data_IF_331328870576
#
_entry.id   IF_331328870576
#
_cell.length_a   1.000
_cell.length_b   1.000
_cell.length_c   1.000
_cell.angle_alpha   90.00
_cell.angle_beta   90.00
_cell.angle_gamma   90.00
#
_symmetry.space_group_name_H-M   'P 1'
#
loop_
_entity.id
_entity.type
_entity.pdbx_description
1 polymer ?
#
# COMPACT_ATOMS: atom_id res chain seq x y z
N UNK A 1 -5.88 25.48 -7.35
CA UNK A 1 -6.54 24.35 -8.17
C UNK A 1 -7.99 23.98 -7.51
N UNK A 2 -8.83 24.24 -8.75
CA UNK A 2 -10.41 24.64 -8.45
C UNK A 2 -10.44 22.76 -8.08
N UNK A 3 -11.49 22.96 -6.89
CA UNK A 3 -11.95 21.37 -6.09
C UNK A 3 -13.62 21.41 -6.87
N UNK A 4 -13.97 20.40 -7.72
CA UNK A 4 -15.25 19.92 -7.76
C UNK A 4 -16.09 20.49 -6.93
N UNK A 5 -17.26 20.43 -7.43
CA UNK A 5 -18.73 20.47 -6.35
C UNK A 5 -19.57 19.41 -6.10
N UNK A 6 -19.26 18.35 -6.75
CA UNK A 6 -19.55 17.16 -6.97
C UNK A 6 -20.75 16.47 -7.83
N UNK A 7 -21.06 17.15 -8.67
CA UNK A 7 -21.80 17.12 -9.88
C UNK A 7 -20.73 16.32 -10.78
N UNK A 8 -21.63 15.55 -11.88
CA UNK A 8 -21.17 14.95 -12.68
C UNK A 8 -20.39 15.32 -13.34
N UNK A 9 -20.76 16.63 -13.73
CA UNK A 9 -19.63 17.64 -15.07
C UNK A 9 -19.16 17.92 -13.93
N UNK A 10 -18.44 18.28 -12.74
CA UNK A 10 -17.67 18.63 -12.50
C UNK A 10 -17.59 18.24 -10.72
N UNK A 11 -17.13 16.82 -10.80
CA UNK A 11 -16.91 15.46 -9.79
C UNK A 11 -16.04 16.50 -8.61
N UNK A 12 -15.88 16.02 -7.70
CA UNK A 12 -14.91 15.97 -6.73
C UNK A 12 -13.45 15.40 -7.12
N UNK A 13 -12.67 15.74 -6.75
CA UNK A 13 -11.06 14.96 -6.91
C UNK A 13 -11.00 13.64 -5.94
N UNK A 14 -11.44 13.51 -5.18
CA UNK A 14 -10.99 12.41 -3.81
C UNK A 14 -12.23 11.77 -3.66
N UNK A 15 -12.19 10.89 -2.82
CA UNK A 15 -13.71 10.26 -1.90
C UNK A 15 -13.77 11.24 -0.66
N UNK A 16 -12.35 11.44 0.00
CA UNK A 16 -12.33 11.87 0.97
C UNK A 16 -13.23 13.70 0.95
N UNK A 17 -12.73 14.40 0.02
CA UNK A 17 -13.99 15.60 -0.58
C UNK A 17 -14.92 15.25 -0.64
N UNK A 18 -15.61 13.90 -1.21
CA UNK A 18 -16.92 13.64 -0.96
C UNK A 18 -17.83 13.01 0.21
N UNK A 19 -16.61 12.50 1.23
CA UNK A 19 -16.74 11.82 2.42
C UNK A 19 -17.21 13.27 3.36
N UNK A 20 -16.02 14.22 3.41
CA UNK A 20 -16.56 15.51 4.00
C UNK A 20 -17.76 16.41 4.19
N UNK A 21 -18.52 16.03 2.83
CA UNK A 21 -19.39 16.89 2.33
C UNK A 21 -21.15 16.12 2.85
N UNK A 22 -21.34 14.91 2.05
CA UNK A 22 -22.05 14.06 2.28
C UNK A 22 -22.89 14.21 3.57
N UNK A 23 -24.03 14.03 3.29
CA UNK A 23 -25.02 14.31 4.41
C UNK A 23 -26.06 13.52 4.59
N UNK A 24 -27.08 13.22 5.29
CA UNK A 24 -28.09 11.81 5.46
C UNK A 24 -28.66 11.69 4.45
N UNK A 25 -28.57 10.56 4.04
CA UNK A 25 -29.48 10.34 2.61
C UNK A 25 -28.68 10.74 1.34
N UNK A 26 -27.64 11.11 1.50
CA UNK A 26 -26.38 11.52 0.28
C UNK A 26 -25.86 10.17 -0.48
N UNK A 27 -25.83 10.22 -1.78
CA UNK A 27 -25.10 9.27 -2.13
C UNK A 27 -24.07 9.22 -2.99
N UNK A 28 -23.14 9.11 -2.76
CA UNK A 28 -21.39 9.05 -3.57
C UNK A 28 -21.10 8.20 -3.98
N UNK A 29 -21.32 8.61 -5.63
CA UNK A 29 -21.12 8.11 -6.48
C UNK A 29 -19.21 8.10 -6.93
N UNK A 30 -18.57 7.08 -6.90
CA UNK A 30 -17.17 6.95 -7.10
C UNK A 30 -16.80 6.30 -8.68
N UNK A 31 -16.23 7.26 -9.25
CA UNK A 31 -15.83 6.81 -11.01
C UNK A 31 -14.84 5.72 -10.67
N UNK A 32 -14.76 5.32 -11.97
CA UNK A 32 -13.52 4.11 -12.06
C UNK A 32 -12.11 4.72 -12.05
N UNK A 33 -11.58 4.33 -11.12
CA UNK A 33 -9.95 4.83 -10.93
C UNK A 33 -9.20 4.22 -9.85
N UNK A 34 -8.43 4.67 -9.48
CA UNK A 34 -7.14 4.06 -8.42
C UNK A 34 -6.96 5.77 -7.37
N UNK A 35 -7.39 5.64 -6.05
CA UNK A 35 -7.79 6.54 -4.83
C UNK A 35 -6.69 6.04 -3.93
N UNK A 36 -5.46 6.81 -3.98
CA UNK A 36 -4.84 6.82 -2.73
C UNK A 36 -4.87 7.69 -1.93
N UNK A 37 -5.85 7.29 -1.14
CA UNK A 37 -6.42 8.45 0.12
C UNK A 37 -7.01 7.67 0.93
N UNK A 38 -6.63 8.04 2.69
CA UNK A 38 -7.53 7.19 3.74
C UNK A 38 -8.82 8.10 3.51
N UNK A 39 -9.98 7.25 3.58
CA UNK A 39 -11.58 8.13 3.26
C UNK A 39 -12.04 7.93 4.76
N UNK A 40 -12.44 9.22 5.70
CA UNK A 40 -12.65 9.44 7.12
C UNK A 40 -14.21 10.09 6.89
N UNK A 41 -15.18 9.57 6.80
CA UNK A 41 -16.72 9.92 6.78
C UNK A 41 -16.94 10.88 8.26
N UNK A 42 -17.27 12.62 7.87
CA UNK A 42 -17.18 13.49 8.69
C UNK A 42 -18.82 13.27 9.47
N UNK A 43 -19.64 12.86 8.93
CA UNK A 43 -21.28 12.73 8.97
C UNK A 43 -21.91 11.44 9.14
N UNK A 44 -22.54 11.13 9.66
CA UNK A 44 -23.37 9.94 9.94
C UNK A 44 -24.08 9.78 9.46
N UNK A 45 -25.12 8.51 8.68
CA UNK A 45 -26.27 8.75 8.14
C UNK A 45 -27.19 7.99 9.48
N UNK A 46 -28.83 8.36 9.41
CA UNK A 46 -29.77 8.38 9.86
C UNK A 46 -30.29 6.52 9.68
N UNK A 47 -31.12 5.77 10.43
CA UNK A 47 -31.84 4.46 9.69
C UNK A 47 -32.64 4.69 8.49
N UNK A 48 -33.31 6.27 8.95
CA UNK A 48 -34.09 6.52 7.39
C UNK A 48 -33.48 7.17 6.13
N UNK A 49 -32.29 7.56 6.74
CA UNK A 49 -31.28 8.52 5.63
C UNK A 49 -30.23 8.01 5.64
N UNK A 50 -29.59 6.92 5.62
CA UNK A 50 -28.34 6.21 4.97
C UNK A 50 -27.44 6.92 4.05
N UNK A 51 -26.24 7.00 4.74
CA UNK A 51 -24.83 7.66 3.38
C UNK A 51 -24.92 6.59 3.00
N UNK A 52 -24.85 6.64 1.45
CA UNK A 52 -24.43 5.30 0.49
C UNK A 52 -22.79 5.92 -0.18
N UNK A 53 -22.13 4.99 -0.08
CA UNK A 53 -20.80 5.22 -0.82
C UNK A 53 -20.71 3.95 -1.59
N UNK A 54 -20.91 4.50 -3.28
CA UNK A 54 -20.90 3.03 -4.47
C UNK A 54 -19.86 3.58 -5.52
N UNK A 55 -19.81 2.61 -6.03
CA UNK A 55 -18.83 2.65 -7.18
C UNK A 55 -19.37 2.61 -8.16
N UNK A 56 -19.17 3.82 -9.39
CA UNK A 56 -20.67 4.01 -10.77
C UNK A 56 -20.40 2.41 -11.35
N UNK A 57 -19.50 1.57 -11.84
CA UNK A 57 -19.54 0.65 -12.02
C UNK A 57 -18.44 -0.62 -11.08
N UNK A 58 -19.18 -1.76 -10.89
CA UNK A 58 -19.01 -2.75 -10.06
C UNK A 58 -17.56 -2.65 -10.49
N UNK A 59 -16.53 -2.89 -8.81
CA UNK A 59 -15.09 -3.05 -8.94
C UNK A 59 -14.44 -2.19 -9.90
N UNK A 60 -14.65 -1.11 -10.50
CA UNK A 60 -13.91 -0.70 -11.19
C UNK A 60 -13.41 0.89 -10.06
N UNK A 61 -13.86 1.02 -9.20
CA UNK A 61 -13.24 2.27 -8.30
C UNK A 61 -12.19 1.44 -7.20
N UNK A 62 -10.98 1.65 -6.49
CA UNK A 62 -10.32 1.49 -5.82
C UNK A 62 -9.92 2.14 -4.87
N UNK A 63 -9.74 2.03 -3.84
CA UNK A 63 -9.19 2.73 -2.89
C UNK A 63 -7.99 2.16 -1.83
N UNK A 64 -6.89 2.87 -1.90
CA UNK A 64 -5.80 1.60 -1.55
C UNK A 64 -4.98 2.97 -0.80
N UNK A 65 -4.54 2.30 0.36
CA UNK A 65 -3.34 2.76 1.38
C UNK A 65 -2.30 2.88 0.88
N UNK A 66 -1.45 2.08 -0.09
CA UNK A 66 -0.21 2.06 -0.60
C UNK A 66 0.19 3.19 -1.45
N UNK A 67 1.24 3.40 -1.35
CA UNK A 67 1.97 4.51 -2.70
C UNK A 67 3.11 3.57 -3.53
N UNK A 68 2.93 4.26 -4.33
CA UNK A 68 3.73 3.70 -5.43
C UNK A 68 5.41 4.30 -5.06
N UNK A 69 6.06 3.23 -5.08
CA UNK A 69 7.44 3.26 -4.85
C UNK A 69 8.09 3.17 -6.17
N UNK A 70 9.06 4.75 -6.78
CA UNK A 70 9.79 4.76 -8.00
C UNK A 70 11.52 4.99 -7.91
N UNK A 71 12.20 5.07 -8.53
CA UNK A 71 13.63 5.39 -8.17
C UNK A 71 14.46 4.55 -7.31
N UNK A 72 13.88 3.06 -7.65
CA UNK A 72 14.83 1.62 -7.08
C UNK A 72 15.64 1.98 -8.00
N UNK A 73 16.83 1.85 -7.50
CA UNK A 73 18.58 1.57 -7.49
C UNK A 73 18.94 0.37 -7.49
N UNK A 74 19.79 -0.03 -8.33
CA UNK A 74 20.21 -1.40 -8.42
C UNK A 74 21.36 -1.61 -7.67
N UNK A 75 21.71 -2.52 -6.51
CA UNK A 75 22.54 -2.58 -5.86
C UNK A 75 23.49 -3.76 -6.07
N UNK A 76 22.89 -5.24 -6.81
CA UNK A 76 23.74 -6.16 -6.87
C UNK A 76 22.89 -7.29 -7.36
N UNK A 77 23.11 -7.59 -9.00
CA UNK A 77 22.38 -8.17 -9.71
C UNK A 77 20.69 -8.06 -9.68
N UNK A 78 20.14 -9.06 -9.35
CA UNK A 78 18.43 -8.74 -9.14
C UNK A 78 17.88 -8.03 -7.72
N UNK A 79 18.88 -7.53 -7.19
CA UNK A 79 18.54 -7.12 -5.87
C UNK A 79 18.82 -5.52 -5.71
N UNK A 80 17.54 -4.79 -5.61
CA UNK A 80 17.01 -3.68 -5.59
C UNK A 80 16.97 -2.81 -4.01
N UNK A 81 17.16 -1.27 -4.20
CA UNK A 81 17.19 -0.73 -3.27
C UNK A 81 16.35 0.02 -3.43
N UNK A 82 15.24 0.49 -2.57
CA UNK A 82 14.09 1.94 -2.37
C UNK A 82 14.82 2.66 -1.64
N UNK A 83 14.94 4.38 -1.12
CA UNK A 83 15.25 4.96 0.07
C UNK A 83 14.09 5.95 0.45
N UNK A 84 13.02 5.85 1.23
CA UNK A 84 11.89 6.23 1.61
C UNK A 84 12.36 7.21 2.91
N UNK A 85 11.78 8.38 3.23
CA UNK A 85 11.63 9.39 4.10
C UNK A 85 10.86 8.68 5.11
N UNK A 86 10.87 8.91 6.52
CA UNK A 86 9.92 7.93 7.11
C UNK A 86 9.06 9.34 7.56
N UNK A 87 9.20 10.68 7.20
CA UNK A 87 7.95 11.45 7.31
C UNK A 87 6.89 11.49 6.58
N UNK A 88 6.59 10.45 5.52
CA UNK A 88 5.82 10.16 4.73
C UNK A 88 4.81 9.43 5.34
N UNK A 89 5.44 8.51 6.45
CA UNK A 89 4.53 7.93 6.82
C UNK A 89 3.52 8.12 8.46
N UNK A 90 3.94 9.47 8.67
CA UNK A 90 3.81 10.35 9.97
C UNK A 90 3.92 9.68 11.16
N UNK A 91 3.26 9.25 11.73
CA UNK A 91 3.87 8.81 13.38
C UNK A 91 3.35 7.41 13.42
N UNK A 92 3.26 7.08 12.09
CA UNK A 92 3.14 5.05 12.22
C UNK A 92 4.41 4.99 10.86
N UNK A 93 5.41 4.33 11.61
CA UNK A 93 6.40 3.95 10.46
C UNK A 93 5.75 1.91 10.19
N UNK A 94 5.29 1.76 9.54
CA UNK A 94 4.56 0.12 9.16
C UNK A 94 5.82 -0.70 9.19
N UNK A 95 7.32 -0.09 8.88
CA UNK A 95 8.43 -0.92 8.70
C UNK A 95 9.32 -1.42 9.66
N UNK A 96 8.40 -0.78 10.77
CA UNK A 96 9.58 -0.76 12.58
C UNK A 96 8.55 -1.31 13.02
N UNK A 97 7.07 -1.57 12.72
CA UNK A 97 6.00 -1.88 13.80
C UNK A 97 5.87 -3.56 13.24
N UNK A 98 5.61 -4.19 14.39
CA UNK A 98 5.67 -5.53 14.17
C UNK A 98 4.00 -5.90 14.11
N UNK A 99 4.05 -6.96 13.88
CA UNK A 99 2.52 -7.69 13.88
C UNK A 99 2.48 -7.95 14.67
N UNK A 100 1.10 -8.59 15.14
CA UNK A 100 0.91 -8.86 17.20
C UNK A 100 -0.69 -9.34 17.22
N UNK A 101 -1.00 -9.99 18.46
CA UNK A 101 -1.81 -10.20 18.16
C UNK A 101 -1.86 -11.41 19.27
N UNK A 102 -2.72 -11.91 20.00
CA UNK A 102 -3.51 -13.43 20.45
C UNK A 102 -3.66 -14.67 19.60
N UNK A 103 -3.76 -14.01 18.32
CA UNK A 103 -4.36 -15.08 17.03
C UNK A 103 -2.89 -15.00 16.14
N UNK A 104 -1.97 -14.20 16.61
CA UNK A 104 -0.80 -14.61 15.72
C UNK A 104 0.57 -15.43 16.45
N UNK A 105 0.57 -16.66 15.99
CA UNK A 105 1.44 -17.75 16.47
C UNK A 105 2.45 -18.33 15.37
N UNK A 106 2.81 -17.26 14.73
CA UNK A 106 3.60 -17.81 13.91
C UNK A 106 4.95 -17.75 14.65
N UNK A 107 6.18 -18.55 13.94
CA UNK A 107 7.79 -18.46 14.60
C UNK A 107 8.66 -17.26 14.24
N UNK A 108 7.97 -16.62 13.65
CA UNK A 108 8.76 -15.06 12.49
C UNK A 108 8.54 -14.13 12.69
N UNK A 109 9.06 -13.26 12.29
CA UNK A 109 9.00 -12.20 11.97
C UNK A 109 8.44 -11.06 10.78
N UNK A 110 7.17 -10.55 11.43
CA UNK A 110 6.85 -9.65 10.13
C UNK A 110 6.11 -8.45 10.66
N UNK A 111 6.63 -7.57 9.81
CA UNK A 111 6.16 -6.29 10.08
C UNK A 111 4.70 -5.71 9.71
N UNK A 112 3.59 -4.46 9.80
CA UNK A 112 3.05 -4.28 9.07
C UNK A 112 3.06 -3.70 7.91
N UNK A 113 4.00 -3.18 7.85
CA UNK A 113 4.76 -2.76 5.60
C UNK A 113 4.74 -4.03 5.13
N UNK A 114 4.14 -3.42 3.90
CA UNK A 114 4.10 -4.96 2.93
C UNK A 114 4.78 -4.54 2.02
N UNK A 115 5.74 -5.35 0.77
CA UNK A 115 5.62 -4.52 -0.75
C UNK A 115 5.28 -5.62 -1.88
N UNK A 116 4.68 -4.90 -2.75
CA UNK A 116 3.97 -5.21 -3.93
C UNK A 116 4.50 -5.33 -4.95
N UNK A 117 4.75 -6.18 -5.73
CA UNK A 117 5.01 -5.98 -7.33
C UNK A 117 3.94 -6.78 -8.09
N UNK A 118 3.03 -5.80 -8.90
CA UNK A 118 1.67 -6.07 -9.77
C UNK A 118 0.96 -6.45 -9.04
N UNK A 119 0.74 -5.57 -7.93
CA UNK A 119 -0.87 -6.36 -7.14
C UNK A 119 -0.20 -7.30 -6.49
N UNK A 120 1.05 -8.01 -6.54
CA UNK A 120 1.07 -9.18 -6.07
C UNK A 120 2.02 -8.79 -4.33
N UNK A 121 1.51 -8.86 -3.07
CA UNK A 121 2.70 -9.22 -1.79
C UNK A 121 3.23 -10.25 -2.18
N UNK A 122 4.87 -9.36 -1.83
CA UNK A 122 6.38 -10.10 -2.28
C UNK A 122 6.27 -10.69 -0.40
N UNK A 123 7.33 -11.35 -0.58
CA UNK A 123 7.41 -12.20 1.01
C UNK A 123 8.62 -11.45 2.12
N UNK A 124 8.87 -11.03 3.29
CA UNK A 124 9.74 -10.47 3.83
C UNK A 124 10.68 -11.47 4.65
N UNK A 125 11.75 -10.91 4.38
CA UNK A 125 12.70 -11.57 5.23
C UNK A 125 13.41 -11.30 6.08
N UNK A 126 14.70 -11.73 6.92
CA UNK A 126 14.79 -11.26 8.25
C UNK A 126 16.61 -10.65 7.90
N UNK A 127 17.05 -10.69 6.63
CA UNK A 127 18.16 -10.01 6.65
C UNK A 127 18.41 -9.57 4.78
N UNK A 128 19.05 -8.74 4.47
CA UNK A 128 19.76 -8.77 3.17
C UNK A 128 20.16 -9.72 2.62
N UNK A 129 21.17 -10.45 3.10
CA UNK A 129 21.46 -11.87 2.36
C UNK A 129 20.56 -12.61 2.30
N UNK A 130 19.46 -13.18 3.10
CA UNK A 130 18.20 -13.57 2.69
C UNK A 130 17.75 -13.13 1.09
N UNK A 131 17.31 -11.59 0.84
CA UNK A 131 16.84 -10.98 0.18
C UNK A 131 17.88 -11.53 -1.44
N UNK A 132 19.37 -11.55 -0.84
CA UNK A 132 20.31 -11.64 -2.10
C UNK A 132 20.66 -13.10 -2.45
N UNK A 133 19.98 -14.28 -1.98
CA UNK A 133 19.63 -15.69 -1.75
C UNK A 133 18.41 -16.43 -1.27
N UNK A 134 17.54 -16.11 -1.77
CA UNK A 134 16.12 -16.27 -1.76
C UNK A 134 15.81 -17.61 -1.60
N UNK A 135 15.46 -18.14 -0.90
CA UNK A 135 15.02 -19.55 -1.17
C UNK A 135 13.58 -20.22 -1.16
N UNK A 136 13.15 -20.86 -2.03
CA UNK A 136 11.56 -21.06 -2.72
C UNK A 136 11.15 -22.05 -0.99
N UNK A 137 10.42 -21.23 -0.44
CA UNK A 137 9.01 -21.69 0.43
C UNK A 137 8.62 -23.21 0.11
N UNK A 138 8.44 -23.96 0.94
CA UNK A 138 8.26 -25.24 1.16
C UNK A 138 6.79 -25.23 1.62
N UNK A 139 6.24 -24.38 2.39
CA UNK A 139 4.76 -24.17 3.19
C UNK A 139 4.17 -22.85 2.23
N UNK A 140 4.62 -21.97 1.33
CA UNK A 140 3.72 -21.09 0.80
C UNK A 140 2.95 -21.87 -0.14
N UNK A 141 1.73 -21.20 -0.39
CA UNK A 141 0.35 -21.49 -1.16
C UNK A 141 1.35 -20.51 -2.85
N UNK A 142 2.13 -20.18 -2.96
CA UNK A 142 2.94 -19.65 -4.33
C UNK A 142 4.57 -20.24 -3.90
N UNK A 143 4.86 -21.33 -4.36
CA UNK A 143 6.50 -21.42 -4.09
C UNK A 143 7.61 -20.98 -5.20
N UNK A 144 6.64 -20.78 -6.45
CA UNK A 144 7.69 -19.97 -7.48
C UNK A 144 7.75 -18.62 -7.34
N UNK A 145 6.58 -17.72 -6.44
CA UNK A 145 6.82 -16.40 -6.22
C UNK A 145 7.36 -16.27 -4.85
N UNK A 146 7.73 -17.04 -4.29
CA UNK A 146 8.11 -16.72 -3.33
C UNK A 146 9.56 -16.53 -2.73
N UNK A 147 10.38 -16.35 -3.70
CA UNK A 147 11.87 -16.08 -3.85
C UNK A 147 11.71 -14.79 -4.28
N UNK A 148 10.51 -14.16 -4.85
CA UNK A 148 10.69 -11.95 -4.82
C UNK A 148 10.27 -11.99 -3.31
N UNK A 149 11.45 -11.51 -2.90
CA UNK A 149 11.61 -10.97 -1.46
C UNK A 149 11.86 -9.25 -1.24
N UNK A 150 11.76 -9.38 0.09
CA UNK A 150 12.10 -8.00 0.44
C UNK A 150 12.40 -8.00 1.89
N UNK A 151 12.89 -6.60 2.57
CA UNK A 151 13.28 -6.60 3.39
C UNK A 151 13.62 -5.39 3.83
N UNK A 152 13.77 -4.46 4.97
CA UNK A 152 13.72 -3.25 5.47
C UNK A 152 14.45 -2.96 6.25
N UNK A 153 15.73 -2.15 6.45
CA UNK A 153 15.98 -1.66 7.94
C UNK A 153 16.16 -0.44 7.82
N UNK A 154 16.24 0.53 8.87
CA UNK A 154 16.15 1.86 9.33
C UNK A 154 17.59 2.60 9.31
N UNK A 155 17.60 3.94 8.63
CA UNK A 155 18.50 4.75 8.79
C UNK A 155 18.66 5.80 9.28
N UNK A 156 18.50 5.35 10.98
CA UNK A 156 18.02 6.86 11.85
C UNK A 156 18.53 7.92 11.60
N UNK A 157 20.27 8.20 11.08
CA UNK A 157 21.36 9.30 10.80
C UNK A 157 20.54 10.10 10.04
N UNK A 158 19.53 9.95 8.97
CA UNK A 158 19.15 10.20 7.80
C UNK A 158 17.08 10.56 7.91
N UNK A 159 16.93 9.52 9.02
CA UNK A 159 15.60 9.37 9.30
C UNK A 159 14.53 8.58 8.48
N UNK A 160 15.27 7.59 7.48
CA UNK A 160 14.50 6.98 6.41
C UNK A 160 14.68 5.58 6.55
N UNK A 161 13.68 5.04 6.21
CA UNK A 161 14.39 3.60 6.13
C UNK A 161 14.21 3.27 4.29
N UNK A 162 15.08 2.05 4.32
CA UNK A 162 15.62 1.08 2.88
C UNK A 162 15.41 0.50 3.03
N UNK A 163 14.67 0.35 1.72
CA UNK A 163 13.50 -1.38 1.32
C UNK A 163 14.50 -1.81 0.40
N UNK A 164 14.93 -3.08 0.64
CA UNK A 164 15.94 -4.22 -0.19
C UNK A 164 15.35 -5.28 -0.75
N UNK A 165 14.95 -5.16 -2.38
CA UNK A 165 14.01 -6.20 -2.53
C UNK A 165 14.78 -7.14 -4.07
N UNK A 166 14.63 -7.99 -4.05
CA UNK A 166 14.75 -8.93 -5.15
C UNK A 166 13.86 -9.03 -6.17
N UNK A 167 13.84 -8.61 -6.98
CA UNK A 167 13.01 -8.73 -8.52
C UNK A 167 13.30 -9.57 -9.78
N UNK A 168 14.04 -10.23 -9.68
CA UNK A 168 14.51 -11.36 -10.52
C UNK A 168 14.93 -10.33 -11.43
N UNK A 169 14.13 -10.86 -12.48
CA UNK A 169 14.82 -10.29 -13.98
C UNK A 169 13.88 -9.58 -14.56
N UNK A 170 12.78 -8.88 -13.24
CA UNK A 170 11.89 -7.53 -13.37
C UNK A 170 12.91 -6.24 -13.15
N UNK A 171 12.47 -5.09 -14.16
CA UNK A 171 13.10 -3.58 -13.64
C UNK A 171 11.74 -3.10 -13.16
N UNK A 172 12.63 -3.16 -11.53
CA UNK A 172 11.10 -2.06 -10.46
C UNK A 172 11.02 -1.00 -11.00
N UNK A 173 11.58 0.07 -11.56
CA UNK A 173 10.94 1.21 -12.55
C UNK A 173 10.48 1.11 -13.48
N UNK A 174 10.04 -0.17 -13.99
CA UNK A 174 9.22 -0.52 -15.43
C UNK A 174 7.41 -0.98 -14.68
N UNK A 175 8.00 -1.57 -13.54
CA UNK A 175 6.87 -2.27 -13.42
C UNK A 175 5.99 -1.25 -12.09
N UNK A 176 5.13 -1.99 -11.35
CA UNK A 176 3.75 -1.53 -10.73
C UNK A 176 4.75 -2.15 -8.77
N UNK A 177 5.25 -0.89 -8.44
CA UNK A 177 5.77 -1.38 -7.03
C UNK A 177 4.80 -0.69 -6.19
N UNK A 178 4.62 -1.05 -5.00
CA UNK A 178 3.89 -0.44 -4.13
C UNK A 178 4.66 -0.45 -2.97
#
# INVERSE_FOLDING_TARGET
IQTGNGTKENPFKTVQEAAAKALPGDEVIVAPGLYREAVNPIHAGTPDKRITYRSAIKGQAHITGSEAVKDWENVEGTVWKAVIPNGIFGDYNPFTTLVSGDWFIATFIAHTGDVYLNEKSMYEVTTLDKVKNPQKSTISWDPDFSVYTWYAEQDEANNQTIIYANFHEKDPNKENVE
#
